data_IF_339339764361
#
_entry.id   IF_339339764361
#
_cell.length_a   1.000
_cell.length_b   1.000
_cell.length_c   1.000
_cell.angle_alpha   90.00
_cell.angle_beta   90.00
_cell.angle_gamma   90.00
#
_symmetry.space_group_name_H-M   'P 1'
#
loop_
_entity.id
_entity.type
_entity.pdbx_description
1 polymer ?
#
# COMPACT_ATOMS: atom_id res chain seq x y z
N UNK A 1 -6.00 -19.21 24.19
CA UNK A 1 -7.29 -18.96 24.89
C UNK A 1 -7.22 -19.04 26.53
N UNK A 2 -8.22 -18.28 26.95
CA UNK A 2 -7.73 -18.47 28.78
C UNK A 2 -9.19 -18.41 28.99
N UNK A 3 -9.57 -18.55 30.16
CA UNK A 3 -10.69 -18.31 30.81
C UNK A 3 -10.70 -17.23 31.95
N UNK A 4 -12.05 -16.86 32.53
CA UNK A 4 -12.59 -16.35 33.71
C UNK A 4 -13.02 -14.81 33.58
N UNK A 5 -13.02 -14.32 32.22
CA UNK A 5 -14.25 -13.46 31.74
C UNK A 5 -14.32 -13.72 30.09
N UNK A 6 -14.96 -13.29 29.88
CA UNK A 6 -15.53 -13.15 28.38
C UNK A 6 -15.21 -11.65 27.69
N UNK A 7 -14.03 -11.88 26.74
CA UNK A 7 -13.41 -10.83 26.31
C UNK A 7 -12.20 -10.97 25.24
N UNK A 8 -12.02 -10.20 24.51
CA UNK A 8 -10.86 -10.59 23.20
C UNK A 8 -9.96 -9.46 23.40
N UNK A 9 -8.78 -9.68 24.06
CA UNK A 9 -7.46 -8.68 24.05
C UNK A 9 -6.43 -8.49 23.07
N UNK A 10 -6.20 -7.22 22.77
CA UNK A 10 -5.17 -7.50 21.87
C UNK A 10 -4.02 -6.18 22.36
N UNK A 11 -2.61 -6.00 21.84
CA UNK A 11 -1.92 -5.50 22.61
C UNK A 11 -2.15 -4.02 23.07
N UNK A 12 -1.33 -3.27 23.73
CA UNK A 12 -0.50 -3.78 24.50
C UNK A 12 -0.99 -4.68 25.80
N UNK A 13 -0.72 -5.08 26.75
CA UNK A 13 -1.45 -5.16 28.00
C UNK A 13 0.30 -4.54 28.69
N UNK A 14 1.41 -4.74 28.43
CA UNK A 14 2.43 -3.96 29.19
C UNK A 14 2.53 -2.51 29.32
N UNK A 15 2.17 -1.81 28.41
CA UNK A 15 2.04 -0.45 28.17
C UNK A 15 0.57 0.15 27.75
N UNK A 16 0.52 1.68 28.24
CA UNK A 16 -1.07 2.02 28.68
C UNK A 16 -1.40 2.26 26.81
N UNK A 17 -0.20 2.36 26.15
CA UNK A 17 -0.54 3.19 24.97
C UNK A 17 -1.07 2.27 23.45
N UNK A 18 -2.20 2.61 22.52
CA UNK A 18 -2.20 1.90 21.54
C UNK A 18 -0.74 1.07 21.08
N UNK A 19 -1.29 -0.05 20.10
CA UNK A 19 -0.57 -0.52 19.22
C UNK A 19 -0.11 0.48 18.15
N UNK A 20 1.18 0.62 17.58
CA UNK A 20 1.48 1.43 16.26
C UNK A 20 0.53 1.61 14.97
N UNK A 21 0.27 0.42 15.12
CA UNK A 21 -0.72 -0.01 13.87
C UNK A 21 -2.32 -0.04 14.25
N UNK A 22 -2.46 0.77 15.63
CA UNK A 22 -3.77 0.61 15.99
C UNK A 22 -5.06 0.70 15.21
N UNK A 23 -5.09 1.16 14.15
CA UNK A 23 -6.09 1.36 13.36
C UNK A 23 -5.96 -0.45 12.28
N UNK A 24 -5.46 -1.30 12.62
CA UNK A 24 -5.43 -2.80 12.32
C UNK A 24 -6.58 -3.21 13.68
N UNK A 25 -6.51 -2.91 14.52
CA UNK A 25 -7.06 -3.25 16.13
C UNK A 25 -8.45 -2.73 15.49
N UNK A 26 -8.48 -1.47 15.78
CA UNK A 26 -9.38 -0.91 15.82
C UNK A 26 -10.41 -1.27 14.79
N UNK A 27 -10.25 -1.69 13.53
CA UNK A 27 -10.88 -2.06 12.50
C UNK A 27 -11.08 -3.39 12.28
N UNK A 28 -10.92 -4.30 13.49
CA UNK A 28 -10.69 -5.93 13.35
C UNK A 28 -12.23 -5.43 14.44
N UNK A 29 -11.63 -4.66 15.68
CA UNK A 29 -13.04 -4.55 16.53
C UNK A 29 -14.25 -4.51 16.19
N UNK A 30 -14.22 -3.22 15.12
CA UNK A 30 -15.60 -2.56 14.89
C UNK A 30 -16.51 -3.06 13.77
N UNK A 31 -15.68 -4.20 12.57
CA UNK A 31 -16.02 -5.44 12.00
C UNK A 31 -16.61 -6.41 13.03
N UNK A 32 -15.87 -6.97 13.90
CA UNK A 32 -16.31 -7.93 14.25
C UNK A 32 -17.98 -7.82 15.56
N UNK A 33 -18.03 -6.80 16.27
CA UNK A 33 -18.49 -6.49 16.87
C UNK A 33 -19.82 -5.66 16.31
N UNK A 34 -19.99 -5.37 14.78
CA UNK A 34 -20.87 -4.82 14.24
C UNK A 34 -21.62 -5.92 13.61
N UNK A 35 -20.64 -7.02 13.40
CA UNK A 35 -21.16 -8.06 12.38
C UNK A 35 -21.29 -9.16 12.65
N UNK A 36 -20.23 -9.73 13.70
CA UNK A 36 -19.80 -10.89 13.74
C UNK A 36 -20.23 -11.52 15.43
N UNK A 37 -19.96 -11.08 16.45
CA UNK A 37 -19.78 -11.14 17.84
C UNK A 37 -19.80 -9.41 18.93
N UNK A 38 -20.57 -10.58 19.90
CA UNK A 38 -20.80 -9.22 20.80
C UNK A 38 -20.35 -9.37 22.07
N UNK A 39 -19.15 -10.23 21.85
CA UNK A 39 -17.93 -10.36 22.66
C UNK A 39 -17.26 -9.03 22.67
N UNK A 40 -16.75 -7.96 23.43
CA UNK A 40 -16.30 -7.57 23.48
C UNK A 40 -14.27 -7.44 22.91
N UNK A 41 -14.03 -6.30 22.14
CA UNK A 41 -12.32 -6.56 21.61
C UNK A 41 -11.94 -5.50 22.38
N UNK A 42 -10.78 -5.26 22.84
CA UNK A 42 -10.14 -4.32 23.86
C UNK A 42 -8.71 -4.46 24.11
N UNK A 43 -8.14 -3.20 24.00
CA UNK A 43 -6.79 -3.22 24.70
C UNK A 43 -6.58 -4.09 25.74
N UNK A 44 -5.67 -4.65 26.32
CA UNK A 44 -5.29 -5.56 27.42
C UNK A 44 -4.98 -4.58 28.42
N UNK A 45 -4.16 -3.54 28.25
CA UNK A 45 -3.74 -3.15 29.79
C UNK A 45 -5.39 -2.61 29.59
N UNK A 46 -5.83 -1.38 29.13
CA UNK A 46 -6.92 -1.32 29.59
C UNK A 46 -8.23 -1.41 29.88
N UNK A 47 -8.66 -2.81 28.83
CA UNK A 47 -9.91 -3.61 28.73
C UNK A 47 -9.87 -4.77 30.18
N UNK A 48 -8.52 -5.25 30.21
CA UNK A 48 -8.60 -6.16 31.68
C UNK A 48 -7.72 -5.85 32.47
N UNK A 49 -6.50 -5.47 32.58
CA UNK A 49 -5.22 -4.91 33.58
C UNK A 49 -4.20 -5.01 33.46
N UNK A 50 -3.29 -3.95 33.59
CA UNK A 50 -1.92 -4.01 33.33
C UNK A 50 -1.00 -5.32 33.60
N UNK A 51 -0.61 -5.64 32.62
CA UNK A 51 0.05 -7.01 32.74
C UNK A 51 1.75 -7.19 31.97
N UNK A 52 2.72 -7.66 32.13
CA UNK A 52 3.61 -8.20 31.46
C UNK A 52 3.94 -9.49 31.07
N UNK A 53 5.35 -9.84 30.01
CA UNK A 53 5.11 -11.22 29.79
C UNK A 53 4.00 -12.07 29.36
N UNK A 54 3.34 -11.25 28.72
CA UNK A 54 2.20 -12.25 27.73
C UNK A 54 2.78 -12.41 26.64
N UNK A 55 2.50 -13.85 25.67
CA UNK A 55 2.58 -14.12 25.15
C UNK A 55 1.92 -13.53 23.67
N UNK A 56 0.63 -13.28 23.45
CA UNK A 56 0.26 -11.37 22.94
C UNK A 56 1.31 -10.28 22.67
N UNK A 57 1.55 -10.19 24.23
CA UNK A 57 2.85 -8.66 23.46
C UNK A 57 4.03 -9.06 22.98
N UNK A 58 4.25 -10.65 22.96
CA UNK A 58 5.39 -11.26 22.58
C UNK A 58 5.29 -11.51 21.29
N UNK A 59 4.22 -11.90 20.86
CA UNK A 59 3.51 -12.62 19.23
C UNK A 59 3.55 -11.11 18.36
N UNK A 60 3.40 -9.76 19.29
CA UNK A 60 2.86 -8.38 18.52
C UNK A 60 4.30 -7.95 18.24
N UNK A 61 5.34 -8.02 19.46
CA UNK A 61 5.81 -6.88 19.91
C UNK A 61 7.68 -7.53 19.27
N UNK A 62 7.47 -8.82 19.59
CA UNK A 62 8.76 -9.66 19.03
C UNK A 62 8.95 -10.15 17.86
N UNK A 63 7.67 -11.33 17.84
CA UNK A 63 7.51 -11.78 16.32
C UNK A 63 6.87 -10.63 14.97
N UNK A 64 6.52 -9.76 15.49
CA UNK A 64 5.50 -9.09 14.57
C UNK A 64 4.44 -9.58 14.08
N UNK A 65 3.85 -10.43 14.82
CA UNK A 65 2.34 -10.94 14.36
C UNK A 65 1.37 -10.28 15.28
N UNK A 66 -0.04 -10.07 14.42
CA UNK A 66 -1.29 -9.38 15.12
C UNK A 66 -1.43 -10.23 15.83
N UNK A 67 -1.95 -10.39 17.01
CA UNK A 67 -1.99 -11.23 18.36
C UNK A 67 -3.34 -10.87 19.10
N UNK A 68 -3.93 -12.02 19.17
CA UNK A 68 -5.01 -11.52 20.00
C UNK A 68 -4.64 -12.73 21.43
N UNK A 69 -5.78 -12.71 22.63
CA UNK A 69 -5.94 -13.90 23.67
C UNK A 69 -7.38 -13.21 23.52
N UNK A 70 -8.36 -14.86 23.45
CA UNK A 70 -9.24 -14.97 23.64
C UNK A 70 -9.60 -15.32 25.66
N UNK A 71 -10.82 -14.36 26.41
CA UNK A 71 -10.98 -15.21 27.52
C UNK A 71 -12.28 -15.59 27.28
N UNK A 72 -12.61 -16.37 27.28
CA UNK A 72 -13.63 -17.47 26.73
C UNK A 72 -14.81 -18.02 27.57
N UNK A 73 -14.57 -17.19 29.26
CA UNK A 73 -15.87 -17.57 29.76
C UNK A 73 -15.59 -16.79 31.07
N UNK A 74 -16.60 -16.80 31.80
CA UNK A 74 -16.91 -15.58 33.31
C UNK A 74 -17.38 -17.01 34.42
N UNK A 75 -17.27 -18.01 33.81
CA UNK A 75 -17.62 -19.00 34.98
C UNK A 75 -16.29 -19.83 35.40
N UNK A 76 -15.15 -18.98 35.68
CA UNK A 76 -13.89 -19.99 36.18
C UNK A 76 -13.87 -19.96 37.39
N UNK A 77 -13.75 -21.22 37.71
CA UNK A 77 -13.95 -22.01 39.10
C UNK A 77 -15.38 -22.25 39.76
N UNK A 78 -16.41 -22.29 38.98
CA UNK A 78 -17.99 -22.32 39.08
C UNK A 78 -18.15 -24.07 39.09
N UNK A 79 -18.53 -24.62 40.07
CA UNK A 79 -19.12 -26.14 39.63
C UNK A 79 -19.92 -26.58 38.55
N UNK A 80 -20.61 -25.34 37.89
CA UNK A 80 -21.49 -25.48 36.83
C UNK A 80 -21.80 -24.10 36.03
N UNK A 81 -21.83 -24.21 34.88
CA UNK A 81 -22.18 -23.45 34.13
C UNK A 81 -23.52 -22.91 33.96
N UNK A 82 -23.47 -21.38 34.03
CA UNK A 82 -24.97 -20.73 33.47
C UNK A 82 -25.40 -20.37 31.90
N UNK A 83 -24.21 -20.97 31.91
CA UNK A 83 -24.21 -20.15 30.37
C UNK A 83 -24.32 -21.43 29.43
N UNK A 84 -24.59 -21.06 27.90
CA UNK A 84 -24.92 -22.34 26.88
C UNK A 84 -23.04 -22.04 26.55
N UNK A 85 -22.21 -23.06 26.90
CA UNK A 85 -21.52 -23.46 26.91
C UNK A 85 -20.91 -23.43 25.06
N UNK A 86 -21.61 -24.46 24.41
CA UNK A 86 -21.63 -24.54 22.52
C UNK A 86 -21.84 -22.93 22.51
N UNK A 87 -22.71 -22.08 22.70
CA UNK A 87 -23.21 -20.93 21.96
C UNK A 87 -21.77 -19.93 22.21
N UNK A 88 -21.50 -19.77 22.86
CA UNK A 88 -19.70 -19.06 23.12
C UNK A 88 -18.94 -19.26 22.59
N UNK A 89 -18.35 -20.50 22.72
CA UNK A 89 -17.43 -21.65 21.49
C UNK A 89 -17.69 -21.21 20.07
N UNK A 90 -19.12 -21.18 19.61
CA UNK A 90 -19.78 -21.04 18.35
C UNK A 90 -18.83 -19.51 17.78
N UNK A 91 -19.16 -18.92 18.96
CA UNK A 91 -18.98 -17.29 18.59
C UNK A 91 -18.06 -17.05 18.76
N UNK A 92 -17.01 -17.53 19.26
CA UNK A 92 -15.54 -17.31 19.14
C UNK A 92 -15.09 -18.37 18.26
N UNK A 93 -15.66 -18.88 17.62
CA UNK A 93 -15.09 -19.81 16.79
C UNK A 93 -15.14 -19.20 15.14
N UNK A 94 -16.48 -18.58 15.46
CA UNK A 94 -17.00 -17.11 13.93
C UNK A 94 -15.55 -16.18 14.12
N UNK A 95 -15.67 -15.63 15.16
CA UNK A 95 -14.30 -14.47 15.01
C UNK A 95 -13.06 -15.02 14.50
N UNK A 96 -12.58 -16.71 14.94
CA UNK A 96 -11.52 -17.00 14.78
C UNK A 96 -11.18 -17.01 13.28
N UNK A 97 -13.01 -17.75 12.32
CA UNK A 97 -12.71 -18.11 11.29
C UNK A 97 -12.62 -16.61 10.56
N UNK A 98 -12.97 -15.05 10.95
CA UNK A 98 -13.06 -14.23 10.57
C UNK A 98 -11.69 -13.96 10.36
N UNK A 99 -10.74 -13.86 11.37
CA UNK A 99 -9.30 -13.15 11.47
C UNK A 99 -8.58 -14.76 10.26
N UNK A 100 -8.68 -15.52 10.08
CA UNK A 100 -8.05 -16.28 9.43
C UNK A 100 -8.25 -16.22 7.62
N UNK A 101 -9.81 -16.29 7.77
CA UNK A 101 -10.29 -15.41 6.39
C UNK A 101 -9.43 -14.47 6.06
N UNK A 102 -9.39 -13.65 6.53
CA UNK A 102 -8.91 -12.00 6.04
C UNK A 102 -7.34 -11.63 6.79
N UNK A 103 -6.80 -12.89 6.77
CA UNK A 103 -4.77 -12.94 7.00
C UNK A 103 -4.28 -12.20 6.25
N UNK A 104 -4.67 -12.16 4.76
CA UNK A 104 -3.95 -11.29 4.48
C UNK A 104 -4.18 -9.49 4.11
N UNK A 105 -4.74 -9.19 4.61
CA UNK A 105 -5.28 -7.67 4.97
C UNK A 105 -5.12 -7.51 6.25
N UNK A 106 -4.24 -8.52 7.51
CA UNK A 106 -4.08 -7.78 8.82
C UNK A 106 -2.26 -7.01 8.42
N UNK A 107 -2.22 -6.36 7.45
CA UNK A 107 -1.07 -5.83 6.90
C UNK A 107 -1.18 -4.59 6.23
N UNK A 108 -0.25 -3.89 6.06
CA UNK A 108 -0.27 -3.27 4.68
C UNK A 108 -0.31 -4.06 3.45
N UNK A 109 -0.69 -3.58 2.74
CA UNK A 109 -0.80 -4.27 1.24
C UNK A 109 -1.14 -3.00 0.23
N UNK A 110 0.41 -3.20 -0.64
CA UNK A 110 -0.02 -2.30 -1.65
C UNK A 110 -0.22 -2.27 -3.16
N UNK A 111 -0.87 -1.81 -3.66
CA UNK A 111 -1.59 -2.38 -4.80
C UNK A 111 -0.97 -1.16 -5.85
N UNK A 112 -0.03 -0.90 -6.52
CA UNK A 112 -0.25 -0.08 -7.50
C UNK A 112 -1.21 0.25 -8.34
N UNK A 113 -1.53 1.39 -8.62
CA UNK A 113 -2.64 1.97 -9.96
C UNK A 113 -2.11 2.35 -11.11
N UNK A 114 -1.26 3.08 -10.86
CA UNK A 114 -0.53 3.52 -12.01
C UNK A 114 1.13 3.64 -11.62
N UNK A 115 1.90 3.81 -12.90
CA UNK A 115 3.89 4.13 -12.68
C UNK A 115 4.09 4.97 -14.18
N UNK A 116 3.76 6.30 -13.93
CA UNK A 116 4.62 6.75 -15.29
C UNK A 116 5.66 7.05 -14.98
N UNK A 117 6.51 6.98 -15.99
CA UNK A 117 8.41 7.44 -15.79
C UNK A 117 8.39 8.56 -16.86
N UNK A 118 8.95 9.49 -16.54
CA UNK A 118 9.46 10.53 -17.37
C UNK A 118 10.96 10.08 -17.33
N UNK A 119 11.61 9.45 -18.42
CA UNK A 119 12.87 8.59 -18.16
C UNK A 119 13.99 10.16 -18.36
N UNK A 120 14.97 10.13 -17.09
CA UNK A 120 15.89 11.31 -17.12
C UNK A 120 15.50 12.59 -16.19
N UNK A 121 14.27 11.91 -15.51
CA UNK A 121 13.48 13.58 -15.22
C UNK A 121 12.75 13.12 -13.85
N UNK A 122 11.41 12.30 -13.87
CA UNK A 122 10.64 12.53 -12.73
C UNK A 122 9.98 10.52 -12.87
N UNK A 123 9.49 10.12 -11.97
CA UNK A 123 8.77 9.08 -12.06
C UNK A 123 7.52 9.58 -10.82
N UNK A 124 6.24 9.40 -11.54
CA UNK A 124 4.61 9.27 -10.59
C UNK A 124 4.35 7.80 -9.97
N UNK A 125 4.08 7.71 -8.82
CA UNK A 125 3.56 6.49 -8.66
C UNK A 125 1.86 6.76 -7.76
N UNK A 126 1.35 6.13 -8.24
CA UNK A 126 -0.25 6.07 -7.40
C UNK A 126 -0.10 4.69 -6.86
N UNK A 127 -0.72 4.34 -5.60
CA UNK A 127 -0.27 3.36 -4.72
C UNK A 127 -1.98 3.41 -3.56
N UNK A 128 -2.57 2.22 -4.12
CA UNK A 128 -3.57 2.20 -2.51
C UNK A 128 -3.01 0.94 -1.70
N UNK A 129 -4.09 1.31 -0.41
CA UNK A 129 -3.44 0.25 0.60
C UNK A 129 -4.65 -0.28 0.67
N UNK A 130 -4.62 -1.71 0.31
CA UNK A 130 -5.86 -2.75 0.51
C UNK A 130 -5.83 -3.29 1.95
N UNK A 131 -4.60 -3.11 2.77
CA UNK A 131 -5.02 -3.53 3.91
C UNK A 131 -5.14 -2.83 5.21
N UNK A 132 -4.96 -3.44 6.10
CA UNK A 132 -5.30 -2.44 7.18
C UNK A 132 -4.65 -2.05 8.39
N UNK A 133 -3.41 -2.24 7.89
CA UNK A 133 -2.23 -1.49 8.96
C UNK A 133 -1.72 -0.17 7.84
N UNK A 134 -0.99 0.65 8.21
CA UNK A 134 -0.21 1.60 7.71
C UNK A 134 1.48 1.16 7.16
N UNK A 135 1.83 1.98 6.29
CA UNK A 135 2.78 1.51 6.11
C UNK A 135 3.74 2.89 6.06
N UNK A 136 4.77 2.99 6.78
CA UNK A 136 5.81 4.75 6.84
C UNK A 136 7.55 4.16 5.98
N UNK A 137 7.65 3.43 5.58
CA UNK A 137 8.95 3.74 5.40
C UNK A 137 9.03 2.70 4.15
N UNK A 138 7.96 2.84 3.12
CA UNK A 138 7.52 2.15 1.34
C UNK A 138 8.43 2.72 0.73
N UNK A 139 9.03 2.45 -0.39
CA UNK A 139 10.06 2.75 -1.33
C UNK A 139 10.02 2.01 -2.41
N UNK A 140 9.98 1.97 -3.94
CA UNK A 140 10.14 1.91 -5.22
C UNK A 140 11.83 1.76 -5.46
N UNK A 141 11.80 0.51 -6.30
CA UNK A 141 13.04 -0.14 -6.51
C UNK A 141 12.86 -0.49 -7.83
N UNK A 142 13.89 0.00 -8.68
CA UNK A 142 14.03 -0.92 -9.87
C UNK A 142 14.99 -2.08 -9.91
N UNK A 143 14.84 -3.29 -9.86
CA UNK A 143 15.54 -4.52 -10.03
C UNK A 143 16.03 -5.14 -11.10
N UNK A 144 17.19 -5.48 -11.10
CA UNK A 144 17.35 -7.00 -12.57
C UNK A 144 16.10 -8.11 -11.93
N UNK A 145 15.62 -8.44 -12.89
CA UNK A 145 14.59 -9.73 -12.88
C UNK A 145 15.35 -10.88 -12.64
N UNK A 146 16.97 -11.02 -12.77
CA UNK A 146 17.49 -12.64 -13.64
C UNK A 146 18.90 -12.42 -12.04
N UNK A 147 18.77 -11.29 -11.80
CA UNK A 147 19.72 -11.26 -10.45
C UNK A 147 19.52 -11.01 -9.21
N UNK A 148 18.55 -10.37 -8.84
CA UNK A 148 17.39 -9.62 -8.33
C UNK A 148 18.71 -8.34 -7.42
N UNK A 149 19.38 -7.65 -8.78
CA UNK A 149 20.33 -6.44 -8.19
C UNK A 149 19.45 -4.96 -8.10
N UNK A 150 19.79 -4.29 -7.21
CA UNK A 150 19.20 -3.09 -7.15
C UNK A 150 19.81 -2.25 -8.05
N UNK A 151 19.26 -1.79 -9.40
CA UNK A 151 19.85 -0.81 -9.97
C UNK A 151 19.06 0.61 -9.98
N UNK A 152 18.30 0.79 -9.18
CA UNK A 152 17.81 1.87 -8.76
C UNK A 152 16.90 1.87 -7.52
N UNK A 153 16.78 3.04 -6.94
CA UNK A 153 16.05 3.22 -5.69
C UNK A 153 15.31 4.53 -5.85
N UNK A 154 14.14 4.59 -4.78
CA UNK A 154 13.78 6.16 -4.83
C UNK A 154 14.67 6.39 -3.70
N UNK A 155 14.79 8.09 -4.08
CA UNK A 155 15.53 8.79 -3.47
C UNK A 155 14.82 9.09 -1.87
N UNK A 156 13.65 9.06 -1.74
CA UNK A 156 12.71 9.05 -0.64
C UNK A 156 11.89 8.06 0.02
N UNK A 157 11.54 7.86 0.95
CA UNK A 157 10.57 6.85 1.00
C UNK A 157 9.54 7.59 1.59
N UNK A 158 8.36 6.88 1.33
CA UNK A 158 6.95 7.11 1.57
C UNK A 158 5.64 6.96 2.27
N UNK A 159 4.93 7.05 3.05
CA UNK A 159 4.14 6.52 3.79
C UNK A 159 2.28 5.60 3.25
N UNK A 160 2.30 4.66 3.41
CA UNK A 160 0.46 4.73 2.74
C UNK A 160 -0.55 4.55 4.14
N UNK A 161 -1.17 5.27 4.25
CA UNK A 161 -1.95 5.06 5.25
C UNK A 161 -3.27 3.87 5.29
N UNK A 162 -3.82 3.18 6.47
CA UNK A 162 -4.70 1.84 6.16
C UNK A 162 -5.82 2.15 5.17
N UNK A 163 -6.15 3.27 5.01
CA UNK A 163 -7.76 3.67 4.22
C UNK A 163 -7.40 4.79 3.22
N UNK A 164 -6.46 5.19 3.31
CA UNK A 164 -5.97 6.37 1.66
C UNK A 164 -4.96 5.43 0.39
N UNK A 165 -5.47 6.48 -0.38
CA UNK A 165 -3.99 6.22 -1.38
C UNK A 165 -3.25 7.28 -1.77
N UNK A 166 -1.94 6.95 -1.97
CA UNK A 166 -1.38 7.46 -2.39
C UNK A 166 -0.70 7.98 -3.64
N UNK A 167 -0.28 9.40 -4.37
CA UNK A 167 0.49 9.53 -5.50
C UNK A 167 1.69 10.31 -5.02
N UNK A 168 2.79 10.08 -5.20
CA UNK A 168 4.37 10.24 -4.94
C UNK A 168 5.10 10.02 -6.58
N UNK A 169 5.97 11.30 -6.10
CA UNK A 169 6.70 11.47 -7.50
C UNK A 169 8.13 11.83 -6.81
N UNK A 170 8.98 10.92 -7.54
CA UNK A 170 10.54 10.68 -7.38
C UNK A 170 11.49 11.62 -8.24
N UNK A 171 12.79 11.70 -8.20
CA UNK A 171 13.36 11.76 -8.92
C UNK A 171 14.04 10.89 -9.98
N UNK A 172 14.08 10.46 -10.96
CA UNK A 172 14.31 9.54 -11.72
C UNK A 172 15.40 9.59 -12.65
N UNK A 173 16.27 11.11 -12.44
CA UNK A 173 17.79 11.62 -13.10
C UNK A 173 18.36 10.38 -13.38
N UNK A 174 18.20 9.71 -12.35
CA UNK A 174 20.08 8.90 -12.13
C UNK A 174 19.24 6.88 -12.43
N UNK A 175 17.61 7.00 -13.24
CA UNK A 175 17.12 6.03 -13.61
C UNK A 175 17.66 5.34 -14.57
N UNK A 176 18.48 4.38 -14.88
CA UNK A 176 18.62 3.35 -16.45
C UNK A 176 17.79 2.36 -16.49
N UNK A 177 17.13 1.97 -17.46
CA UNK A 177 16.04 1.29 -18.21
C UNK A 177 16.81 0.13 -18.36
N UNK A 178 16.88 -1.26 -18.17
CA UNK A 178 17.30 -2.44 -18.54
C UNK A 178 16.38 -3.26 -19.44
N UNK A 179 16.96 -4.12 -20.68
CA UNK A 179 15.50 -5.08 -20.92
C UNK A 179 15.08 -6.08 -19.71
N UNK A 180 16.04 -6.74 -18.89
CA UNK A 180 15.71 -7.92 -18.18
C UNK A 180 15.59 -7.18 -16.55
N UNK A 181 14.71 -5.69 -15.76
CA UNK A 181 14.52 -5.21 -15.09
C UNK A 181 12.95 -4.73 -15.05
N UNK A 182 12.95 -4.94 -14.01
CA UNK A 182 11.33 -4.83 -13.43
C UNK A 182 11.33 -3.92 -12.37
N UNK A 183 10.20 -3.48 -12.09
CA UNK A 183 9.79 -2.00 -10.84
C UNK A 183 9.16 -3.36 -9.50
N UNK A 184 9.48 -3.00 -7.92
CA UNK A 184 9.05 -3.69 -7.00
C UNK A 184 8.93 -2.59 -6.14
N UNK A 185 7.85 -2.88 -5.28
CA UNK A 185 7.75 -1.92 -3.92
C UNK A 185 8.57 -2.70 -2.64
N UNK A 186 9.51 -2.02 -2.11
CA UNK A 186 10.09 -2.89 -0.80
C UNK A 186 8.98 -1.74 0.14
N UNK A 187 8.61 -2.10 0.81
CA UNK A 187 8.20 -1.98 2.37
C UNK A 187 8.08 -2.64 3.50
N UNK A 188 7.77 -2.50 4.87
CA UNK A 188 7.47 -2.94 6.17
C UNK A 188 5.79 -3.33 6.11
N UNK A 189 5.10 -4.63 6.51
CA UNK A 189 3.84 -4.80 6.51
C UNK A 189 3.10 -4.24 7.34
N UNK A 190 3.93 -3.49 8.39
CA UNK A 190 3.43 -2.96 9.84
C UNK A 190 4.76 -2.16 10.29
N UNK A 191 4.33 -0.85 11.04
CA UNK A 191 4.57 0.03 12.18
C UNK A 191 5.01 -0.51 12.67
N UNK A 192 5.80 -1.65 13.23
CA UNK A 192 6.08 -1.90 14.49
C UNK A 192 7.99 -2.26 14.25
N UNK A 193 8.48 -2.01 15.27
CA UNK A 193 9.98 -2.32 15.06
C UNK A 193 10.71 -4.04 14.47
N UNK A 194 9.51 -5.12 15.13
CA UNK A 194 9.46 -6.33 14.36
C UNK A 194 9.06 -6.81 13.35
N UNK A 195 7.96 -5.71 12.50
CA UNK A 195 7.57 -6.00 11.46
C UNK A 195 8.31 -6.78 10.16
N UNK A 196 8.07 -7.38 9.44
CA UNK A 196 8.52 -8.37 8.66
C UNK A 196 8.46 -7.31 7.41
N UNK A 197 9.63 -7.42 6.39
CA UNK A 197 9.46 -6.63 5.12
C UNK A 197 8.42 -7.36 3.90
N UNK A 198 8.53 -6.94 2.57
CA UNK A 198 7.98 -7.37 1.45
C UNK A 198 8.70 -6.72 0.31
N UNK A 199 8.97 -7.57 -0.59
CA UNK A 199 9.58 -7.10 -1.90
C UNK A 199 8.14 -7.13 -2.79
N UNK A 200 7.35 -6.77 -3.40
CA UNK A 200 6.34 -7.20 -4.19
C UNK A 200 6.63 -6.47 -5.65
N UNK A 201 6.39 -7.54 -6.90
CA UNK A 201 6.40 -6.49 -8.00
C UNK A 201 5.98 -5.70 -8.61
N UNK A 202 5.69 -4.94 -9.43
CA UNK A 202 4.90 -3.79 -10.13
C UNK A 202 4.41 -4.65 -11.17
N UNK A 203 3.50 -4.94 -11.22
CA UNK A 203 2.52 -5.04 -12.93
C UNK A 203 3.32 -4.07 -14.14
N UNK A 204 3.95 -4.53 -15.27
CA UNK A 204 4.32 -4.30 -16.45
C UNK A 204 2.97 -3.32 -16.69
N UNK A 205 1.58 -3.70 -16.89
CA UNK A 205 0.58 -3.13 -16.95
C UNK A 205 0.42 -1.40 -16.65
N UNK A 206 0.56 -1.63 -15.38
CA UNK A 206 0.85 -0.09 -14.79
C UNK A 206 1.33 0.61 -15.48
N UNK A 207 2.73 0.30 -15.73
CA UNK A 207 3.92 1.05 -16.29
C UNK A 207 3.87 1.97 -17.15
N UNK A 208 4.15 2.99 -17.25
CA UNK A 208 3.83 4.14 -18.76
C UNK A 208 5.26 4.63 -19.15
N UNK A 209 5.59 4.73 -19.93
CA UNK A 209 7.17 4.76 -20.33
C UNK A 209 7.19 6.26 -21.38
N UNK A 210 7.46 7.74 -20.97
CA UNK A 210 7.56 8.86 -21.70
C UNK A 210 9.11 9.10 -21.59
N UNK A 211 9.35 9.06 -23.01
CA UNK A 211 11.12 8.93 -23.62
C UNK A 211 10.79 10.68 -23.68
N UNK A 212 11.03 11.48 -23.41
CA UNK A 212 11.67 13.10 -23.44
C UNK A 212 12.49 13.18 -24.52
N UNK A 213 12.96 11.57 -25.18
CA UNK A 213 13.42 12.65 -26.51
C UNK A 213 12.62 12.76 -27.45
N UNK A 214 11.35 12.08 -27.28
CA UNK A 214 10.09 12.52 -28.52
C UNK A 214 10.19 13.79 -28.14
N UNK A 215 10.96 14.97 -28.32
CA UNK A 215 10.21 15.99 -29.27
C UNK A 215 9.67 15.57 -30.34
N UNK A 216 8.58 15.85 -30.79
CA UNK A 216 7.81 15.52 -31.66
C UNK A 216 7.87 16.52 -32.58
N UNK A 217 8.74 16.02 -33.68
CA UNK A 217 9.26 16.85 -34.97
C UNK A 217 7.64 17.38 -35.21
N UNK A 218 7.09 18.77 -34.53
CA UNK A 218 5.89 19.03 -35.52
C UNK A 218 6.10 18.93 -36.87
N UNK A 219 5.33 18.50 -37.75
CA UNK A 219 5.44 18.44 -38.95
C UNK A 219 5.21 20.17 -39.64
N UNK A 220 6.71 20.61 -39.89
CA UNK A 220 6.75 21.91 -40.56
C UNK A 220 6.58 22.04 -41.49
N UNK A 221 5.80 22.40 -42.45
CA UNK A 221 5.37 22.78 -43.88
C UNK A 221 6.49 22.28 -44.57
N UNK A 222 6.45 20.97 -45.29
CA UNK A 222 7.58 20.20 -46.18
C UNK A 222 8.32 21.35 -46.89
N UNK A 223 9.29 21.08 -47.05
CA UNK A 223 10.20 22.03 -48.25
C UNK A 223 9.74 22.27 -49.09
N UNK A 224 8.67 21.64 -49.59
CA UNK A 224 7.89 21.15 -50.68
C UNK A 224 6.76 22.03 -50.79
N UNK A 225 6.04 22.50 -49.74
CA UNK A 225 5.03 23.22 -49.20
C UNK A 225 5.39 24.76 -49.59
N UNK A 226 6.62 24.83 -48.90
CA UNK A 226 7.81 26.38 -48.51
C UNK A 226 7.81 26.94 -50.56
N UNK A 227 8.66 25.96 -50.94
CA UNK A 227 9.14 26.17 -52.08
C UNK A 227 7.52 26.51 -53.17
N UNK A 228 6.29 25.98 -52.98
CA UNK A 228 5.28 26.05 -53.60
C UNK A 228 4.75 27.26 -53.57
N UNK A 229 4.91 27.78 -52.21
CA UNK A 229 4.63 28.96 -51.84
C UNK A 229 5.79 30.40 -51.88
N UNK A 230 6.70 30.19 -52.33
CA UNK A 230 7.87 30.88 -53.01
C UNK A 230 7.43 31.45 -54.78
N UNK A 231 6.73 30.20 -55.30
CA UNK A 231 6.64 29.47 -56.30
C UNK A 231 4.91 30.58 -56.70
N UNK A 232 4.26 30.27 -56.34
CA UNK A 232 3.09 31.12 -55.83
C UNK A 232 3.07 32.53 -55.77
N UNK A 233 4.29 33.12 -54.69
CA UNK A 233 4.26 34.26 -54.48
C UNK A 233 4.95 34.91 -55.86
N UNK A 234 5.92 34.33 -56.14
CA UNK A 234 6.39 34.74 -57.29
C UNK A 234 5.86 35.30 -58.70
N UNK A 235 4.35 34.35 -58.99
CA UNK A 235 3.74 34.31 -59.66
C UNK A 235 2.69 35.53 -59.64
N UNK A 236 2.45 35.68 -58.17
CA UNK A 236 1.51 36.64 -58.25
C UNK A 236 1.91 37.80 -58.19
N UNK A 237 3.35 38.01 -58.03
CA UNK A 237 4.16 39.38 -58.24
C UNK A 237 3.94 39.72 -59.49
N UNK A 238 4.44 38.69 -60.99
CA UNK A 238 4.12 38.99 -62.24
C UNK A 238 3.14 39.22 -63.04
N UNK A 239 2.17 38.56 -61.96
CA UNK A 239 0.87 38.84 -62.62
C UNK A 239 0.03 40.30 -62.43
N UNK A 240 0.48 40.40 -61.24
CA UNK A 240 0.03 42.45 -60.77
C UNK A 240 1.40 43.21 -61.67
N UNK A 241 2.39 43.08 -61.50
CA UNK A 241 3.20 43.79 -63.03
C UNK A 241 3.06 44.27 -64.41
N UNK A 242 2.70 42.30 -64.67
CA UNK A 242 1.97 42.89 -66.19
C UNK A 242 0.48 43.64 -66.28
N UNK A 243 -0.26 43.74 -64.65
CA UNK A 243 -1.59 44.37 -64.88
C UNK A 243 -0.93 46.06 -64.63
N UNK A 244 -0.45 46.30 -63.80
CA UNK A 244 0.14 48.00 -63.75
C UNK A 244 0.65 48.55 -65.20
N UNK A 245 1.16 47.82 -66.44
CA UNK A 245 1.64 48.06 -67.31
C UNK A 245 1.02 48.33 -68.26
N UNK A 246 -0.69 48.88 -68.20
CA UNK A 246 -1.21 49.47 -69.17
C UNK A 246 -1.59 50.92 -68.77
#
# INVERSE_FOLDING_TARGET
MHTGVWIILYPWGKWPEQPSDWELFHGIRDEVNENISDIPLQNANQGLYPNCGTSRDYGYGVMGFPTFTFETDDDQFLLFTFEDVNERLREELDVMRYLIDNVWYWRARLSVTSLDVNIGESLTLSVDNLGHATTINASLQYVNDDTGEVLWESDNKFAVNATNSSTVTFDASNLTLTKDGGFVLYYQKRVIDSSTWVSEPVNSTYVSLVDSQSKGLLPGPSALLVIIGFVLAAHRRHSVSERDGL
#
